data_IF_242073995115
#
_entry.id   IF_242073995115
#
_cell.length_a   1.000
_cell.length_b   1.000
_cell.length_c   1.000
_cell.angle_alpha   90.00
_cell.angle_beta   90.00
_cell.angle_gamma   90.00
#
_symmetry.space_group_name_H-M   'P 1'
#
loop_
_entity.id
_entity.type
_entity.pdbx_description
1 polymer ?
#
# COMPACT_ATOMS: atom_id res chain seq x y z
N UNK A 1 17.92 -52.28 9.32
CA UNK A 1 18.41 -50.27 10.45
C UNK A 1 17.88 -48.95 9.32
N UNK A 2 19.27 -49.39 8.24
CA UNK A 2 19.33 -48.79 7.30
C UNK A 2 18.46 -48.00 6.08
N UNK A 3 17.54 -49.30 5.56
CA UNK A 3 16.39 -49.21 5.18
C UNK A 3 15.45 -48.46 5.81
N UNK A 4 15.26 -48.29 7.05
CA UNK A 4 14.05 -48.10 7.45
C UNK A 4 14.47 -46.44 7.99
N UNK A 5 15.55 -46.33 8.13
CA UNK A 5 15.98 -44.95 8.43
C UNK A 5 15.47 -43.97 6.93
N UNK A 6 15.87 -44.68 6.06
CA UNK A 6 15.82 -43.86 4.80
C UNK A 6 14.75 -44.13 4.34
N UNK A 7 13.25 -45.14 4.61
CA UNK A 7 12.02 -44.63 4.31
C UNK A 7 11.31 -43.73 5.51
N UNK A 8 12.05 -43.56 5.82
CA UNK A 8 11.78 -42.30 7.77
C UNK A 8 11.94 -41.13 7.02
N UNK A 9 13.16 -40.88 6.42
CA UNK A 9 13.64 -39.43 6.05
C UNK A 9 12.76 -39.05 5.02
N UNK A 10 12.38 -40.30 3.86
CA UNK A 10 11.41 -40.47 2.59
C UNK A 10 10.16 -39.76 2.90
N UNK A 11 9.83 -39.81 3.87
CA UNK A 11 8.60 -39.99 4.38
C UNK A 11 8.40 -38.70 5.24
N UNK A 12 9.27 -38.41 5.58
CA UNK A 12 9.15 -36.79 6.17
C UNK A 12 9.73 -35.54 5.04
N UNK A 13 10.39 -35.87 4.28
CA UNK A 13 10.30 -34.94 3.25
C UNK A 13 9.12 -35.19 2.31
N UNK A 14 8.41 -35.90 2.17
CA UNK A 14 7.58 -36.01 1.55
C UNK A 14 6.42 -35.02 2.52
N UNK A 15 6.14 -35.19 3.20
CA UNK A 15 4.99 -34.50 4.36
C UNK A 15 5.79 -33.03 4.33
N UNK A 16 6.85 -32.95 4.36
CA UNK A 16 7.53 -30.99 3.76
C UNK A 16 7.07 -30.54 2.53
N UNK A 17 6.96 -31.47 2.12
CA UNK A 17 6.97 -31.32 0.62
C UNK A 17 5.62 -31.36 0.27
N UNK A 18 4.62 -31.84 0.88
CA UNK A 18 2.65 -31.21 0.98
C UNK A 18 2.88 -30.25 1.55
N UNK A 19 3.68 -30.08 2.54
CA UNK A 19 3.19 -29.13 3.76
C UNK A 19 3.52 -27.58 2.93
N UNK A 20 4.69 -27.67 2.21
CA UNK A 20 5.18 -26.27 1.60
C UNK A 20 4.13 -26.44 0.17
N UNK A 21 3.56 -27.32 -0.71
CA UNK A 21 2.97 -27.60 -1.67
C UNK A 21 1.24 -26.71 -0.95
N UNK A 22 0.89 -26.83 0.07
CA UNK A 22 -0.36 -26.42 1.10
C UNK A 22 -0.21 -24.73 1.18
N UNK A 23 1.09 -24.80 1.52
CA UNK A 23 1.51 -23.36 1.97
C UNK A 23 1.45 -22.80 0.71
N UNK A 24 2.02 -23.03 -0.28
CA UNK A 24 2.19 -22.05 -1.63
C UNK A 24 0.83 -22.13 -2.16
N UNK A 25 -0.54 -22.94 -2.04
CA UNK A 25 -1.28 -23.23 -2.97
C UNK A 25 -2.13 -21.58 -2.66
N UNK A 26 -2.01 -20.54 -1.33
CA UNK A 26 -3.11 -19.08 -1.77
C UNK A 26 -2.18 -18.37 -2.16
N UNK A 27 -0.51 -18.78 -2.69
CA UNK A 27 0.11 -18.01 -3.61
C UNK A 27 0.28 -18.16 -4.95
N UNK A 28 -0.06 -19.47 -5.05
CA UNK A 28 -0.18 -20.09 -6.83
C UNK A 28 -1.79 -19.65 -7.21
N UNK A 29 -2.57 -19.56 -6.37
CA UNK A 29 -4.16 -19.31 -6.48
C UNK A 29 -4.21 -17.59 -5.82
N UNK A 30 -3.88 -16.50 -6.13
CA UNK A 30 -3.87 -15.43 -6.08
C UNK A 30 -5.15 -14.97 -6.76
N UNK A 31 -6.11 -14.49 -5.98
CA UNK A 31 -7.07 -14.10 -6.92
C UNK A 31 -6.86 -12.85 -7.45
N UNK A 32 -7.49 -12.74 -8.91
CA UNK A 32 -6.68 -11.27 -9.47
C UNK A 32 -7.16 -10.32 -9.01
N UNK A 33 -6.64 -8.77 -8.40
CA UNK A 33 -7.28 -7.93 -8.06
C UNK A 33 -8.24 -7.60 -9.12
N UNK A 34 -9.59 -6.78 -8.50
CA UNK A 34 -10.74 -6.04 -9.87
C UNK A 34 -10.40 -5.38 -10.58
N UNK A 35 -10.34 -5.98 -11.72
CA UNK A 35 -10.05 -5.02 -12.90
C UNK A 35 -10.29 -3.48 -13.16
N UNK A 36 -11.63 -2.77 -12.03
CA UNK A 36 -11.37 -1.67 -11.91
C UNK A 36 -11.37 -1.17 -10.03
N UNK A 37 -10.99 -0.16 -10.30
CA UNK A 37 -11.54 1.04 -8.47
C UNK A 37 -12.92 0.69 -8.76
N UNK A 38 -13.35 0.42 -7.08
CA UNK A 38 -14.69 1.41 -6.86
C UNK A 38 -15.08 2.78 -6.94
N UNK A 39 -16.65 2.89 -7.91
CA UNK A 39 -16.39 4.21 -8.26
C UNK A 39 -16.94 4.31 -6.81
N UNK A 40 -16.21 5.85 -6.24
CA UNK A 40 -16.83 6.88 -6.06
C UNK A 40 -17.70 7.71 -5.88
N UNK A 41 -18.91 8.42 -5.66
CA UNK A 41 -19.64 9.27 -6.38
C UNK A 41 -19.86 10.79 -4.87
N UNK A 42 -20.16 10.20 -3.87
CA UNK A 42 -20.83 10.28 -2.63
C UNK A 42 -20.17 11.41 -1.74
N UNK A 43 -19.04 11.72 -2.26
CA UNK A 43 -17.96 13.17 -1.39
C UNK A 43 -19.30 14.15 -1.56
N UNK A 44 -19.10 14.99 -0.20
CA UNK A 44 -19.59 16.02 -0.26
C UNK A 44 -18.96 17.41 -0.26
N UNK A 45 -19.36 18.77 -0.57
CA UNK A 45 -18.60 19.31 -0.46
C UNK A 45 -17.63 20.00 0.77
N UNK A 46 -18.12 19.66 2.10
CA UNK A 46 -17.80 19.64 3.31
C UNK A 46 -16.36 18.46 3.36
N UNK A 47 -15.30 18.57 2.43
CA UNK A 47 -14.70 17.62 2.60
C UNK A 47 -13.68 17.59 4.03
N UNK A 48 -13.53 18.41 5.06
CA UNK A 48 -12.84 18.51 6.17
C UNK A 48 -13.71 17.80 7.16
N UNK A 49 -15.21 18.37 6.98
CA UNK A 49 -16.34 17.27 7.57
C UNK A 49 -16.29 15.98 7.34
N UNK A 50 -16.37 15.67 6.16
CA UNK A 50 -16.46 14.10 5.53
C UNK A 50 -15.30 13.27 5.97
N UNK A 51 -13.92 13.90 5.92
CA UNK A 51 -12.78 13.10 6.45
C UNK A 51 -12.79 13.43 7.79
N UNK A 52 -13.24 14.40 8.27
CA UNK A 52 -13.39 13.96 10.23
C UNK A 52 -14.38 13.09 10.94
N UNK A 53 -15.41 12.77 9.84
CA UNK A 53 -16.32 12.02 9.71
C UNK A 53 -15.77 10.33 10.17
N UNK A 54 -15.27 10.15 9.04
CA UNK A 54 -14.56 8.98 8.25
C UNK A 54 -13.45 8.81 8.96
N UNK A 55 -12.52 9.14 9.72
CA UNK A 55 -11.82 9.13 10.34
C UNK A 55 -12.12 8.99 11.84
N UNK A 56 -12.52 9.25 12.63
CA UNK A 56 -13.46 9.19 13.47
C UNK A 56 -14.31 7.46 13.82
N UNK A 57 -14.48 6.99 12.75
CA UNK A 57 -14.77 5.57 12.82
C UNK A 57 -13.74 4.78 12.83
N UNK A 58 -12.18 5.05 12.49
CA UNK A 58 -11.79 4.40 12.78
C UNK A 58 -10.63 4.72 14.37
N UNK A 59 -10.72 3.54 15.19
CA UNK A 59 -9.92 3.92 16.70
C UNK A 59 -8.36 3.81 16.13
N UNK A 60 -7.94 4.37 17.21
CA UNK A 60 -6.49 4.71 17.73
C UNK A 60 -5.27 5.36 16.81
N UNK A 61 -6.08 5.92 15.94
CA UNK A 61 -4.99 6.41 14.67
C UNK A 61 -3.71 7.21 15.08
N UNK A 62 -2.57 7.03 15.04
CA UNK A 62 -1.35 7.48 15.21
C UNK A 62 -1.40 9.12 14.65
N UNK A 63 -1.03 9.91 15.82
CA UNK A 63 -0.97 11.58 15.63
C UNK A 63 -0.30 11.90 13.77
N UNK A 64 -1.34 12.38 13.22
CA UNK A 64 -0.70 12.90 11.94
C UNK A 64 -1.33 12.11 10.89
N UNK A 65 -1.65 10.76 11.19
CA UNK A 65 -1.66 9.88 10.29
C UNK A 65 -3.23 9.94 9.52
N UNK A 66 -3.87 10.96 9.66
CA UNK A 66 -5.26 10.92 8.97
C UNK A 66 -5.29 11.48 7.96
N UNK A 67 -6.42 11.20 7.20
CA UNK A 67 -6.62 11.73 5.77
C UNK A 67 -6.82 13.39 6.30
N UNK A 68 -5.97 14.14 5.63
CA UNK A 68 -5.99 15.18 5.40
C UNK A 68 -5.99 16.60 4.46
N UNK A 69 -6.91 17.42 4.34
CA UNK A 69 -6.61 18.17 3.34
C UNK A 69 -6.00 19.68 3.51
N UNK A 70 -4.55 20.02 3.23
CA UNK A 70 -3.90 21.00 3.32
C UNK A 70 -3.88 22.06 2.11
N UNK A 71 -5.11 23.07 2.79
CA UNK A 71 -5.46 24.14 1.72
C UNK A 71 -4.98 25.17 1.61
N UNK A 72 -4.07 25.45 0.50
CA UNK A 72 -3.10 26.75 0.14
C UNK A 72 -3.54 28.04 0.63
N UNK A 73 -4.98 28.00 1.22
CA UNK A 73 -5.31 29.53 1.22
C UNK A 73 -7.08 29.32 2.41
N UNK A 74 -7.16 30.06 3.23
CA UNK A 74 -8.03 30.08 4.26
C UNK A 74 -9.56 29.99 3.61
N UNK A 75 -10.09 30.13 2.76
CA UNK A 75 -11.28 30.37 1.50
C UNK A 75 -11.55 28.65 1.36
N UNK A 76 -10.20 28.27 1.29
CA UNK A 76 -10.42 26.52 0.96
C UNK A 76 -10.81 26.58 -0.38
N UNK A 77 -10.65 27.84 -1.30
CA UNK A 77 -10.98 27.49 -2.64
C UNK A 77 -10.03 26.65 -3.33
N UNK A 78 -10.54 25.91 -4.80
CA UNK A 78 -9.89 24.82 -5.75
C UNK A 78 -8.91 25.84 -6.12
N UNK A 79 -7.58 25.04 -6.33
CA UNK A 79 -6.77 25.65 -7.02
C UNK A 79 -6.91 24.76 -8.12
N UNK A 80 -5.18 25.72 -9.32
CA UNK A 80 -4.71 25.18 -10.41
C UNK A 80 -4.50 24.12 -10.03
N UNK A 81 -3.47 23.65 -9.55
CA UNK A 81 -3.25 22.11 -9.35
C UNK A 81 -3.83 21.90 -7.75
N UNK A 82 -3.77 20.23 -7.54
CA UNK A 82 -4.18 19.70 -6.55
C UNK A 82 -3.15 18.63 -6.22
N UNK A 83 -1.97 18.32 -5.54
CA UNK A 83 -1.64 17.13 -4.86
C UNK A 83 -2.24 16.43 -4.38
N UNK A 84 -2.35 14.76 -4.83
CA UNK A 84 -2.87 13.58 -3.90
C UNK A 84 -1.51 13.01 -3.88
N UNK A 85 -0.99 12.56 -2.36
CA UNK A 85 -0.22 11.71 -1.71
C UNK A 85 -0.83 10.39 -1.64
N UNK A 86 -0.73 9.42 -2.46
CA UNK A 86 -0.50 7.80 -1.94
C UNK A 86 0.93 7.35 -1.21
N UNK A 87 0.78 7.15 -0.19
CA UNK A 87 1.82 6.41 0.98
C UNK A 87 2.59 5.21 0.34
N UNK A 88 3.72 5.03 0.67
CA UNK A 88 3.87 3.61 0.95
C UNK A 88 3.42 2.46 1.58
N UNK A 89 3.51 0.99 1.38
CA UNK A 89 3.53 0.05 2.86
C UNK A 89 4.27 0.82 4.33
N UNK A 90 3.65 -0.13 4.93
CA UNK A 90 3.55 0.65 6.58
C UNK A 90 3.65 1.46 6.82
N UNK A 91 3.71 2.90 6.39
CA UNK A 91 3.88 4.00 6.09
C UNK A 91 2.42 4.85 6.44
N UNK A 92 2.61 6.47 6.58
CA UNK A 92 1.58 7.51 6.26
C UNK A 92 2.40 8.44 5.13
N UNK A 93 1.06 9.58 5.24
CA UNK A 93 1.43 10.41 4.72
C UNK A 93 2.60 11.62 4.95
N UNK A 94 2.48 11.14 6.36
CA UNK A 94 3.33 11.78 7.75
C UNK A 94 4.87 11.89 7.50
N UNK A 95 5.45 10.71 6.66
CA UNK A 95 7.19 10.38 6.44
C UNK A 95 7.24 11.85 5.86
N UNK A 96 6.32 12.35 4.44
CA UNK A 96 6.87 12.73 3.42
C UNK A 96 6.08 14.67 3.35
N UNK A 97 5.26 14.38 4.40
CA UNK A 97 4.93 15.60 5.25
C UNK A 97 5.54 17.09 4.62
N UNK A 98 6.98 16.68 5.03
CA UNK A 98 8.03 17.93 4.74
C UNK A 98 8.16 18.61 2.97
N UNK A 99 8.39 17.57 2.50
CA UNK A 99 9.09 17.56 0.88
C UNK A 99 7.32 17.83 0.28
N UNK A 100 6.01 16.97 0.83
CA UNK A 100 4.76 17.72 0.33
C UNK A 100 4.41 19.26 0.27
N UNK A 101 4.32 19.28 2.13
CA UNK A 101 4.33 20.73 2.38
C UNK A 101 5.05 21.86 0.98
N UNK A 102 6.33 21.76 1.11
CA UNK A 102 7.23 22.55 -0.19
C UNK A 102 6.55 22.55 -1.18
N UNK A 103 6.42 21.46 -1.45
CA UNK A 103 5.65 21.36 -3.23
C UNK A 103 4.59 21.74 -2.96
N UNK A 104 3.44 21.54 -2.38
CA UNK A 104 2.25 22.23 -2.67
C UNK A 104 2.38 23.65 -2.21
N UNK A 105 3.46 24.28 -1.75
CA UNK A 105 3.22 26.07 -1.44
C UNK A 105 4.12 26.34 -2.96
N UNK A 106 5.28 26.15 -3.31
CA UNK A 106 5.46 26.19 -4.65
C UNK A 106 4.46 25.85 -6.10
N UNK A 107 4.58 25.06 -5.94
CA UNK A 107 2.94 25.11 -7.05
C UNK A 107 1.48 26.29 -6.42
N UNK A 108 1.68 26.84 -5.22
CA UNK A 108 0.29 27.13 -4.59
C UNK A 108 -0.76 26.41 -5.07
N UNK A 109 -0.74 25.01 -4.74
CA UNK A 109 -1.55 23.92 -4.50
C UNK A 109 -2.29 23.23 -3.58
N UNK A 110 -3.67 22.83 -3.15
CA UNK A 110 -3.90 22.25 -2.35
C UNK A 110 -2.85 20.92 -2.54
N UNK A 111 -3.27 20.66 -0.96
CA UNK A 111 -2.60 19.18 -0.83
C UNK A 111 -3.56 17.84 -0.18
N UNK A 112 -3.57 16.78 -0.41
CA UNK A 112 -4.17 16.06 0.05
C UNK A 112 -3.63 14.58 0.43
N UNK A 113 -3.32 14.64 1.32
CA UNK A 113 -2.57 13.42 1.74
C UNK A 113 -3.62 12.21 2.59
N UNK A 114 -3.53 10.97 1.69
CA UNK A 114 -4.50 9.97 1.93
C UNK A 114 -4.06 8.98 3.38
N UNK A 115 -4.79 8.31 3.95
CA UNK A 115 -4.54 7.39 4.94
C UNK A 115 -5.00 5.92 4.53
N UNK A 116 -4.01 4.89 3.88
CA UNK A 116 -4.79 4.02 3.19
C UNK A 116 -5.20 3.40 4.15
N UNK A 117 -6.30 2.34 4.32
CA UNK A 117 -6.81 1.24 4.90
C UNK A 117 -6.11 0.55 5.77
N UNK A 118 -5.92 0.30 7.48
CA UNK A 118 -5.21 -0.66 7.97
C UNK A 118 -3.36 0.07 8.23
N UNK A 119 -3.23 0.96 7.57
CA UNK A 119 -2.43 2.10 8.09
C UNK A 119 -2.21 3.28 8.95
N UNK A 120 -1.66 3.56 9.73
CA UNK A 120 -1.57 4.68 11.03
C UNK A 120 -2.20 4.43 12.00
N UNK A 121 -1.99 2.79 12.68
CA UNK A 121 -3.31 2.31 13.31
C UNK A 121 -2.41 1.43 14.05
N UNK A 122 -2.49 1.17 15.37
CA UNK A 122 -1.99 0.11 15.99
C UNK A 122 -2.20 -1.51 15.39
N UNK A 123 -1.63 -2.62 15.63
CA UNK A 123 -1.55 -3.65 15.42
C UNK A 123 -3.24 -4.01 14.97
N UNK A 124 -3.99 -4.15 15.80
CA UNK A 124 -5.47 -4.61 15.58
C UNK A 124 -6.12 -3.59 14.51
N UNK A 125 -5.56 -2.74 14.44
CA UNK A 125 -6.10 -1.48 13.18
C UNK A 125 -5.88 -2.10 11.89
N UNK A 126 -4.69 -2.98 11.86
CA UNK A 126 -3.67 -3.46 10.90
C UNK A 126 -4.69 -4.45 9.78
N UNK A 127 -5.65 -5.32 10.14
CA UNK A 127 -6.20 -6.20 10.16
C UNK A 127 -7.64 -5.52 8.70
N UNK A 128 -7.46 -4.28 9.14
CA UNK A 128 -8.36 -3.79 8.04
C UNK A 128 -7.86 -3.58 6.90
N UNK A 129 -6.26 -4.01 6.67
CA UNK A 129 -5.56 -3.92 5.53
C UNK A 129 -5.84 -4.81 4.69
N UNK A 130 -7.04 -4.87 3.83
CA UNK A 130 -7.66 -5.44 2.65
C UNK A 130 -7.42 -4.65 1.37
N UNK A 131 -7.21 -4.71 0.18
CA UNK A 131 -7.07 -4.33 -0.64
C UNK A 131 -8.13 -3.85 -1.05
N UNK A 132 -9.13 -4.61 -1.12
CA UNK A 132 -10.47 -3.52 -1.66
C UNK A 132 -10.82 -2.41 -1.12
N UNK A 133 -10.36 -2.43 0.31
CA UNK A 133 -10.56 -1.17 1.16
C UNK A 133 -9.66 0.23 0.65
N UNK A 134 -7.91 -0.37 0.17
CA UNK A 134 -6.75 0.00 -0.29
C UNK A 134 -7.25 0.99 -1.53
N UNK A 135 -8.13 0.44 -2.57
CA UNK A 135 -8.45 0.39 -4.13
C UNK A 135 -9.54 1.63 -3.59
N UNK A 136 -10.51 1.66 -2.68
CA UNK A 136 -11.27 2.73 -2.31
C UNK A 136 -10.55 3.72 -1.75
N UNK A 137 -9.51 3.70 -0.90
CA UNK A 137 -9.13 4.72 -0.54
C UNK A 137 -7.96 5.29 -1.31
N UNK A 138 -7.56 4.80 -2.40
CA UNK A 138 -7.14 5.41 -3.59
C UNK A 138 -8.11 6.26 -4.73
N UNK A 139 -9.17 5.45 -4.76
CA UNK A 139 -10.16 6.07 -5.44
C UNK A 139 -10.83 7.28 -4.79
N UNK A 140 -10.99 7.36 -3.63
CA UNK A 140 -11.40 8.47 -2.62
C UNK A 140 -10.70 9.73 -3.17
N UNK A 141 -8.95 9.17 -2.92
CA UNK A 141 -8.37 9.87 -2.77
C UNK A 141 -8.06 10.91 -4.14
N UNK A 142 -8.31 10.16 -5.28
CA UNK A 142 -8.13 11.13 -6.70
C UNK A 142 -9.40 11.77 -7.16
N UNK A 143 -10.72 11.56 -6.63
CA UNK A 143 -12.04 12.06 -6.54
C UNK A 143 -11.87 13.70 -5.66
N UNK A 144 -11.21 13.06 -4.53
CA UNK A 144 -10.89 14.54 -3.51
C UNK A 144 -9.76 15.50 -4.17
N UNK A 145 -8.94 14.81 -4.89
CA UNK A 145 -7.72 15.76 -5.92
C UNK A 145 -8.85 15.77 -6.78
N UNK A 146 -9.83 15.89 -7.58
CA UNK A 146 -10.58 16.55 -8.33
C UNK A 146 -11.21 17.59 -7.87
N UNK A 147 -11.66 17.49 -6.40
CA UNK A 147 -12.51 18.81 -5.98
C UNK A 147 -11.24 20.05 -5.47
N UNK A 148 -10.42 19.61 -4.83
CA UNK A 148 -9.65 20.84 -4.74
C UNK A 148 -8.56 21.21 -5.36
N UNK A 149 -8.37 20.69 -6.82
CA UNK A 149 -8.06 21.35 -7.64
C UNK A 149 -8.37 21.07 -9.59
N UNK A 150 -7.71 22.18 -10.03
CA UNK A 150 -8.40 21.78 -11.87
C UNK A 150 -7.77 20.67 -12.20
N UNK A 151 -6.37 20.74 -11.79
CA UNK A 151 -5.62 19.56 -12.42
C UNK A 151 -4.80 18.74 -11.44
N UNK A 152 -5.07 17.70 -11.35
CA UNK A 152 -4.94 16.67 -10.21
C UNK A 152 -3.13 16.36 -10.38
N UNK A 153 -2.25 16.15 -9.71
CA UNK A 153 -1.05 15.49 -9.58
C UNK A 153 -0.73 15.04 -8.97
N UNK A 154 -0.75 13.60 -8.90
CA UNK A 154 -1.23 12.06 -8.25
C UNK A 154 0.61 12.03 -8.04
N UNK A 155 0.88 11.93 -6.62
CA UNK A 155 2.12 10.81 -5.88
C UNK A 155 2.53 9.76 -5.94
N UNK A 156 2.61 8.60 -5.97
CA UNK A 156 2.73 7.76 -5.48
C UNK A 156 4.19 7.00 -4.97
N UNK A 157 4.00 6.71 -3.69
CA UNK A 157 5.37 6.12 -2.80
C UNK A 157 5.79 4.38 -3.13
N UNK A 158 6.56 4.03 -3.50
CA UNK A 158 6.52 2.80 -3.22
C UNK A 158 5.31 2.07 -3.36
N UNK A 159 4.27 0.89 -2.48
CA UNK A 159 3.39 0.51 -2.58
C UNK A 159 2.03 1.83 -3.58
N UNK A 160 2.07 3.03 -2.38
CA UNK A 160 1.12 3.77 -3.29
C UNK A 160 1.92 3.98 -4.52
N UNK A 161 2.89 3.78 -5.02
CA UNK A 161 3.60 3.94 -6.56
C UNK A 161 2.64 2.88 -7.31
N UNK A 162 2.92 1.68 -7.19
CA UNK A 162 1.93 0.82 -7.84
C UNK A 162 0.46 0.49 -7.83
N UNK A 163 -0.25 1.29 -6.58
CA UNK A 163 -1.58 1.34 -6.67
C UNK A 163 -2.13 2.63 -7.61
N UNK A 164 -0.85 3.86 -7.53
CA UNK A 164 -1.12 4.98 -8.97
C UNK A 164 -1.03 4.32 -9.84
N UNK A 165 -0.17 3.84 -10.66
CA UNK A 165 -0.42 3.01 -11.69
C UNK A 165 -0.94 2.38 -12.21
N UNK A 166 -2.08 1.26 -11.09
CA UNK A 166 -3.31 0.83 -11.47
C UNK A 166 -4.67 1.77 -11.48
N UNK A 167 -4.12 2.98 -10.72
CA UNK A 167 -5.41 4.23 -10.92
C UNK A 167 -5.62 4.63 -12.30
N UNK A 168 -3.70 5.01 -12.69
CA UNK A 168 -3.72 5.73 -14.00
C UNK A 168 -3.99 4.44 -15.55
N UNK A 169 -4.12 3.73 -15.12
CA UNK A 169 -4.71 2.39 -16.34
C UNK A 169 -6.17 1.77 -15.95
N UNK A 170 -6.68 2.39 -15.00
CA UNK A 170 -8.20 2.40 -14.67
C UNK A 170 -9.13 3.41 -15.71
N UNK A 171 -9.99 2.66 -16.18
CA UNK A 171 -10.79 3.50 -17.21
C UNK A 171 -11.61 4.85 -17.27
N UNK A 172 -11.91 5.04 -15.55
CA UNK A 172 -12.55 6.29 -15.21
C UNK A 172 -11.81 7.23 -14.47
N UNK A 173 -10.35 6.66 -13.79
CA UNK A 173 -9.39 7.22 -12.70
C UNK A 173 -8.72 8.03 -13.82
N UNK A 174 -8.10 7.10 -14.64
CA UNK A 174 -7.21 7.91 -15.50
C UNK A 174 -7.23 9.35 -16.18
N UNK A 175 -9.08 9.29 -16.30
CA UNK A 175 -9.26 10.46 -16.75
C UNK A 175 -9.15 11.97 -15.70
N UNK A 176 -9.23 11.72 -14.66
CA UNK A 176 -8.91 12.60 -13.80
C UNK A 176 -7.69 12.84 -12.91
N UNK A 177 -6.30 12.03 -13.70
CA UNK A 177 -4.85 12.50 -13.24
C UNK A 177 -4.54 12.92 -14.31
N UNK A 178 -4.24 14.35 -14.22
CA UNK A 178 -3.47 14.83 -15.20
C UNK A 178 -1.52 15.06 -15.00
N UNK A 179 -1.14 14.70 -13.93
CA UNK A 179 0.04 14.16 -14.06
C UNK A 179 0.68 12.90 -12.87
N UNK A 180 1.32 11.97 -13.32
CA UNK A 180 1.85 10.81 -12.14
C UNK A 180 3.15 11.10 -12.21
N UNK A 181 3.59 10.99 -10.80
CA UNK A 181 4.88 10.78 -10.45
C UNK A 181 4.87 9.92 -9.28
N UNK A 182 6.17 9.00 -9.56
CA UNK A 182 6.58 7.70 -9.19
C UNK A 182 7.50 8.07 -8.26
N UNK A 183 7.74 8.07 -6.83
CA UNK A 183 9.11 7.50 -6.11
C UNK A 183 9.15 5.84 -6.05
N UNK A 184 9.97 4.96 -6.47
CA UNK A 184 10.36 3.88 -6.38
C UNK A 184 8.93 2.69 -6.38
N UNK A 185 8.49 2.86 -7.34
CA UNK A 185 6.92 1.90 -7.53
C UNK A 185 7.10 1.14 -7.32
N UNK A 186 6.89 0.25 -6.87
CA UNK A 186 6.26 -1.03 -6.17
C UNK A 186 5.76 -2.14 -7.39
N UNK A 187 6.62 -2.33 -8.25
CA UNK A 187 6.13 -2.48 -9.94
C UNK A 187 6.76 -3.73 -10.51
N UNK A 188 7.70 -4.16 -9.60
CA UNK A 188 8.53 -5.50 -10.18
C UNK A 188 8.15 -6.49 -9.06
N UNK A 189 8.30 -7.08 -10.25
CA UNK A 189 7.19 -8.53 -9.76
C UNK A 189 8.06 -9.12 -8.33
N UNK A 190 7.32 -9.94 -7.56
CA UNK A 190 7.55 -10.44 -5.99
C UNK A 190 9.21 -10.87 -6.32
N UNK A 191 9.73 -9.86 -5.24
CA UNK A 191 11.26 -10.36 -4.95
C UNK A 191 11.47 -11.22 -4.69
N UNK A 192 12.72 -12.40 -4.70
CA UNK A 192 12.63 -13.76 -3.91
C UNK A 192 12.45 -13.35 -2.23
N UNK A 193 12.95 -12.66 -2.01
CA UNK A 193 12.60 -12.17 -0.52
C UNK A 193 11.33 -12.10 -0.16
N UNK A 194 11.02 -11.08 -0.99
CA UNK A 194 9.07 -10.71 -0.39
C UNK A 194 8.28 -11.80 -0.93
N UNK A 195 8.67 -12.88 -1.81
CA UNK A 195 7.88 -14.37 -2.05
C UNK A 195 8.05 -15.18 -0.89
N UNK A 196 9.53 -15.32 -0.64
CA UNK A 196 9.66 -15.93 1.07
C UNK A 196 9.09 -15.71 2.31
N UNK A 197 8.94 -14.44 1.99
CA UNK A 197 8.04 -13.22 3.45
C UNK A 197 6.62 -14.00 3.31
N UNK A 198 6.14 -13.60 1.84
CA UNK A 198 4.77 -14.23 2.00
C UNK A 198 4.44 -15.75 2.07
N UNK A 199 5.53 -16.11 1.87
CA UNK A 199 5.37 -17.98 2.06
C UNK A 199 5.47 -18.02 3.34
N UNK A 200 6.55 -17.63 4.21
CA UNK A 200 6.27 -17.83 5.37
C UNK A 200 4.97 -17.17 6.74
N UNK A 201 4.75 -16.52 6.04
CA UNK A 201 3.47 -15.83 6.90
C UNK A 201 2.53 -16.41 6.23
N UNK A 202 2.04 -17.14 5.49
CA UNK A 202 1.06 -17.50 4.95
C UNK A 202 1.14 -19.16 5.92
N UNK A 203 2.01 -19.31 5.88
CA UNK A 203 2.97 -20.63 6.51
C UNK A 203 2.20 -20.71 8.31
N UNK A 204 3.12 -19.12 8.81
CA UNK A 204 2.31 -19.11 10.19
C UNK A 204 1.08 -18.51 10.46
N UNK A 205 0.48 -17.92 9.62
CA UNK A 205 -1.50 -17.83 9.73
C UNK A 205 -1.55 -18.70 9.98
N UNK A 206 -1.85 -19.77 8.78
CA UNK A 206 -2.15 -21.26 9.26
C UNK A 206 -2.29 -21.76 10.41
N UNK A 207 -0.62 -22.09 10.75
CA UNK A 207 -0.31 -23.30 11.92
C UNK A 207 -0.55 -22.77 12.95
N UNK A 208 -0.47 -21.30 13.19
CA UNK A 208 -0.25 -20.89 14.39
C UNK A 208 0.85 -20.96 15.24
N UNK A 209 1.45 -22.19 15.05
CA UNK A 209 2.38 -23.21 15.64
C UNK A 209 4.12 -22.92 15.25
N UNK A 210 4.05 -22.06 13.86
CA UNK A 210 5.17 -22.17 13.93
C UNK A 210 6.82 -20.75 14.41
N UNK A 211 5.77 -19.41 14.96
CA UNK A 211 6.31 -18.24 15.42
C UNK A 211 7.28 -18.63 16.55
N UNK A 212 6.80 -19.57 17.55
CA UNK A 212 7.76 -19.97 18.68
C UNK A 212 9.06 -20.89 17.78
N UNK A 213 9.39 -21.17 16.70
CA UNK A 213 10.61 -21.71 15.93
C UNK A 213 11.11 -20.70 14.95
N UNK A 214 9.99 -19.80 14.46
CA UNK A 214 10.53 -18.47 14.02
C UNK A 214 10.14 -16.87 14.21
N UNK A 215 11.39 -16.26 14.47
CA UNK A 215 10.88 -14.88 15.08
C UNK A 215 9.98 -14.45 14.17
N UNK A 216 8.92 -14.20 14.00
CA UNK A 216 7.31 -13.62 13.33
C UNK A 216 7.30 -12.32 13.42
N UNK A 217 8.26 -11.60 14.07
CA UNK A 217 8.07 -10.37 14.23
C UNK A 217 8.39 -9.44 13.12
N UNK A 218 7.72 -8.55 12.18
CA UNK A 218 8.07 -8.03 10.78
C UNK A 218 9.14 -7.28 10.94
N UNK A 219 9.36 -6.43 12.23
CA UNK A 219 10.83 -6.11 12.06
C UNK A 219 11.74 -6.80 11.90
N UNK A 220 11.92 -7.76 12.05
CA UNK A 220 13.51 -8.96 12.33
C UNK A 220 13.58 -9.14 10.77
N UNK A 221 12.52 -8.64 9.85
CA UNK A 221 12.09 -8.80 8.33
C UNK A 221 12.73 -7.71 7.76
N UNK A 222 12.55 -6.55 7.87
CA UNK A 222 12.61 -4.82 7.66
C UNK A 222 14.02 -4.24 7.43
N UNK A 223 15.00 -4.53 8.69
CA UNK A 223 15.94 -4.19 9.12
C UNK A 223 15.42 -2.31 9.43
N UNK A 224 14.40 -2.29 10.25
CA UNK A 224 14.19 -1.05 10.26
C UNK A 224 15.01 -0.47 11.14
N UNK A 225 15.46 1.38 11.25
CA UNK A 225 16.43 1.24 12.20
C UNK A 225 15.51 1.69 13.68
N UNK A 226 16.15 1.56 15.06
CA UNK A 226 15.56 1.49 16.39
C UNK A 226 15.51 2.70 17.10
N UNK A 227 15.47 3.77 15.87
CA UNK A 227 15.07 4.92 16.10
C UNK A 227 13.46 5.45 16.62
N UNK A 228 12.90 5.89 18.02
CA UNK A 228 12.08 6.47 18.49
C UNK A 228 11.24 7.09 17.45
N UNK A 229 11.64 7.80 16.44
CA UNK A 229 11.25 8.64 15.38
C UNK A 229 10.22 7.98 14.33
N UNK A 230 11.19 6.54 14.09
CA UNK A 230 10.35 5.87 13.23
C UNK A 230 9.18 5.08 13.59
N UNK A 231 8.74 4.82 14.69
CA UNK A 231 7.82 4.12 15.10
C UNK A 231 6.62 5.19 15.13
N UNK A 232 6.84 6.53 14.84
CA UNK A 232 5.50 7.42 15.04
C UNK A 232 5.11 7.29 13.27
N UNK A 233 6.29 6.69 12.13
CA UNK A 233 5.57 6.61 11.16
C UNK A 233 5.59 5.52 9.94
N UNK A 234 6.43 4.27 10.78
CA UNK A 234 6.04 2.93 10.17
C UNK A 234 5.10 1.95 11.16
N UNK A 235 4.45 1.70 10.85
CA UNK A 235 3.55 0.54 11.61
C UNK A 235 4.81 -0.81 11.53
N UNK A 236 5.42 -1.08 12.63
CA UNK A 236 6.18 -2.17 12.55
C UNK A 236 5.90 -3.69 13.24
N UNK A 237 4.82 -3.62 13.79
CA UNK A 237 3.47 -4.76 13.48
C UNK A 237 2.55 -4.65 13.12
N UNK A 238 2.09 -5.92 12.06
CA UNK A 238 0.89 -6.04 11.56
C UNK A 238 0.82 -7.33 11.39
N UNK A 239 -0.69 -7.46 11.01
CA UNK A 239 -1.47 -9.11 10.74
C UNK A 239 -0.93 -9.54 9.37
N UNK A 240 -0.46 -11.05 9.86
CA UNK A 240 0.21 -11.42 8.60
C UNK A 240 -0.54 -11.76 7.89
N UNK A 241 -1.88 -11.46 7.34
CA UNK A 241 -2.68 -11.86 6.17
C UNK A 241 -2.81 -10.22 5.44
N UNK A 242 -2.33 -9.71 6.04
CA UNK A 242 -1.61 -7.91 5.47
C UNK A 242 -0.51 -8.44 4.21
N UNK A 243 0.33 -9.21 4.01
CA UNK A 243 1.13 -10.13 3.36
C UNK A 243 0.59 -9.96 1.98
N UNK A 244 -0.40 -11.02 2.41
CA UNK A 244 -1.29 -11.60 1.30
C UNK A 244 -1.96 -10.64 0.39
N UNK A 245 -2.79 -9.69 1.24
CA UNK A 245 -3.49 -8.68 0.07
C UNK A 245 -2.16 -7.87 -0.49
N UNK A 246 -1.33 -7.52 0.26
CA UNK A 246 -0.15 -6.67 -0.60
C UNK A 246 0.19 -7.20 -2.08
N UNK A 247 0.32 -8.56 -1.73
CA UNK A 247 1.28 -9.47 -2.46
C UNK A 247 0.61 -9.33 -3.51
N UNK A 248 -0.53 -9.24 -3.29
CA UNK A 248 -1.19 -9.21 -5.08
C UNK A 248 -1.78 -8.16 -6.33
N UNK A 249 -0.95 -7.13 -5.42
CA UNK A 249 -0.15 -5.67 -6.26
C UNK A 249 0.40 -5.82 -7.44
N UNK A 250 1.75 -6.47 -7.08
CA UNK A 250 2.26 -6.87 -8.14
C UNK A 250 1.76 -7.52 -9.35
N UNK A 251 1.00 -8.45 -9.00
CA UNK A 251 0.19 -9.47 -9.97
C UNK A 251 -0.48 -8.58 -10.80
N UNK A 252 -0.92 -7.43 -10.61
CA UNK A 252 -2.04 -6.56 -11.09
C UNK A 252 -0.97 -5.38 -11.67
N UNK A 253 -0.03 -5.24 -11.32
CA UNK A 253 1.03 -4.09 -12.35
C UNK A 253 1.09 -4.26 -13.41
N UNK A 254 1.99 -6.17 -13.32
CA UNK A 254 2.17 -6.91 -14.18
C UNK A 254 1.61 -6.90 -15.32
N UNK A 255 0.18 -7.03 -15.29
CA UNK A 255 -0.66 -6.93 -16.31
C UNK A 255 -0.97 -5.52 -16.85
N UNK A 256 -0.64 -4.65 -16.47
CA UNK A 256 -0.55 -3.04 -17.02
C UNK A 256 -0.06 -2.84 -18.41
N UNK A 257 -1.42 -2.57 -19.28
CA UNK A 257 -0.43 -1.62 -20.27
C UNK A 257 0.23 -0.43 -20.26
N UNK A 258 1.38 -0.58 -20.17
CA UNK A 258 2.02 0.94 -20.02
C UNK A 258 1.71 1.66 -21.25
N UNK A 259 1.55 1.36 -22.47
CA UNK A 259 1.49 2.20 -23.92
C UNK A 259 -0.13 2.49 -23.74
N UNK A 260 -1.06 2.05 -22.70
CA UNK A 260 -2.24 2.45 -22.51
C UNK A 260 -2.47 3.73 -21.55
N UNK A 261 -1.23 3.91 -20.89
CA UNK A 261 -1.12 5.41 -20.14
C UNK A 261 -1.17 6.53 -21.10
N UNK A 262 -1.52 7.27 -20.87
CA UNK A 262 -1.80 8.50 -21.49
C UNK A 262 -1.39 9.59 -20.52
N UNK A 263 -1.62 9.46 -19.06
CA UNK A 263 -1.09 10.36 -18.38
C UNK A 263 0.32 10.60 -18.21
N UNK A 264 0.84 11.74 -18.60
CA UNK A 264 2.31 12.11 -18.44
C UNK A 264 2.84 11.61 -17.25
N UNK A 265 4.21 10.82 -17.05
CA UNK A 265 4.66 10.39 -15.57
C UNK A 265 6.39 10.96 -15.50
N UNK A 266 6.62 11.03 -14.36
CA UNK A 266 7.72 11.71 -13.96
C UNK A 266 8.23 10.05 -13.12
N UNK A 267 9.11 9.32 -13.29
CA UNK A 267 9.50 8.50 -12.04
C UNK A 267 10.91 8.37 -11.49
N UNK A 268 10.68 8.49 -10.34
CA UNK A 268 12.57 8.38 -9.64
C UNK A 268 12.34 7.32 -8.92
N UNK A 269 13.62 6.60 -9.59
CA UNK A 269 14.06 4.95 -8.94
C UNK A 269 15.77 5.04 -8.55
N UNK A 270 16.37 3.99 -7.66
CA UNK A 270 17.38 3.56 -7.64
C UNK A 270 17.58 2.53 -8.13
N UNK A 271 18.55 2.27 -9.54
CA UNK A 271 19.08 1.14 -9.90
C UNK A 271 19.38 -0.05 -8.82
N UNK A 272 19.75 0.36 -7.96
CA UNK A 272 20.27 -0.44 -6.77
C UNK A 272 19.10 -0.66 -6.07
N UNK A 273 18.15 0.02 -6.00
CA UNK A 273 17.03 -0.24 -5.13
C UNK A 273 16.71 -2.03 -4.63
N UNK A 274 16.44 -2.47 -3.52
CA UNK A 274 16.65 -4.01 -3.41
C UNK A 274 15.40 -4.28 -3.05
N UNK A 275 14.32 -3.23 -2.98
CA UNK A 275 12.99 -3.53 -1.68
C UNK A 275 12.18 -3.51 -3.35
N UNK A 276 12.19 -3.16 -3.81
CA UNK A 276 11.14 -2.81 -5.49
C UNK A 276 12.06 -2.94 -6.32
#
# INVERSE_FOLDING_TARGET
MIKKIFYSLLAIISIFVVWIVIAMFPILTVEKLPNNFPNVSDIPEDIDGYLKQKESEVSDIYPYAEKTVFWNNSKKNKTKYSIVFIHGFTTTGYQSKEFLNKLSAALNANLFMTRLSGHGVPYEGTKQMQIDKIMYDVAEAIIIGERIGENVILIGHSLGGALSMLAANDELLSKKIDTLVLFAPGNSGISPFAFMNTLISSLVDRTGSLCWLIDCNPRSFMDLPEDEKWENYFATDFDTNVFYQIARIPFATDSISYDAISTSALVFYDENDRLV
#
